data_IF_863183499312
#
_entry.id   IF_863183499312
#
_cell.length_a   1.000
_cell.length_b   1.000
_cell.length_c   1.000
_cell.angle_alpha   90.00
_cell.angle_beta   90.00
_cell.angle_gamma   90.00
#
_symmetry.space_group_name_H-M   'P 1'
#
loop_
_entity.id
_entity.type
_entity.pdbx_description
1 polymer ?
#
# COMPACT_ATOMS: atom_id res chain seq x y z
N UNK A 1 -23.36 -14.13 -0.21
CA UNK A 1 -23.12 -13.70 1.19
C UNK A 1 -22.34 -12.65 1.12
N UNK A 2 -23.02 -10.79 0.67
CA UNK A 2 -21.92 -10.06 0.63
C UNK A 2 -20.91 -9.71 1.90
N UNK A 3 -19.49 -9.93 0.99
CA UNK A 3 -18.39 -9.86 1.76
C UNK A 3 -18.25 -8.22 2.48
N UNK A 4 -18.47 -8.67 4.31
CA UNK A 4 -18.59 -7.71 4.84
C UNK A 4 -17.49 -6.66 4.77
N UNK A 5 -16.12 -7.00 4.06
CA UNK A 5 -14.77 -6.44 4.07
C UNK A 5 -14.60 -6.42 2.59
N UNK A 6 -13.69 -5.32 2.36
CA UNK A 6 -13.20 -5.61 1.09
C UNK A 6 -11.90 -6.32 0.89
N UNK A 7 -11.76 -7.26 0.76
CA UNK A 7 -10.76 -8.47 0.66
C UNK A 7 -9.26 -7.96 0.22
N UNK A 8 -9.74 -7.38 -1.08
CA UNK A 8 -8.21 -7.34 -1.75
C UNK A 8 -7.89 -5.96 -1.32
N UNK A 9 -8.54 -4.42 -0.71
CA UNK A 9 -7.87 -4.18 0.51
C UNK A 9 -7.10 -4.41 1.48
N UNK A 10 -7.76 -5.48 2.11
CA UNK A 10 -7.62 -6.23 3.40
C UNK A 10 -5.78 -7.00 2.98
N UNK A 11 -5.94 -7.25 2.03
CA UNK A 11 -4.61 -8.10 1.44
C UNK A 11 -3.51 -6.96 1.06
N UNK A 12 -3.69 -5.99 0.68
CA UNK A 12 -3.13 -4.48 0.61
C UNK A 12 -2.76 -3.97 1.37
N UNK A 13 -3.31 -3.66 3.06
CA UNK A 13 -3.25 -3.56 4.24
C UNK A 13 -1.54 -4.39 4.83
N UNK A 14 -1.97 -5.61 4.55
CA UNK A 14 -0.98 -6.94 5.13
C UNK A 14 -0.07 -6.81 4.64
N UNK A 15 0.34 -6.57 3.27
CA UNK A 15 1.69 -6.71 2.27
C UNK A 15 2.20 -5.75 2.40
N UNK A 16 1.45 -4.41 2.62
CA UNK A 16 2.31 -2.62 2.99
C UNK A 16 2.54 -2.98 4.58
N UNK A 17 1.93 -3.90 5.28
CA UNK A 17 2.78 -4.02 6.73
C UNK A 17 3.72 -4.71 6.59
N UNK A 18 3.86 -5.71 6.13
CA UNK A 18 5.61 -7.06 5.91
C UNK A 18 6.29 -6.05 5.29
N UNK A 19 6.02 -5.45 4.57
CA UNK A 19 6.55 -4.39 3.80
C UNK A 19 7.79 -3.61 5.10
N UNK A 20 6.88 -2.98 5.88
CA UNK A 20 6.81 -1.75 7.17
C UNK A 20 7.87 -2.77 7.78
N UNK A 21 7.58 -3.53 7.99
CA UNK A 21 8.66 -4.94 8.92
C UNK A 21 9.90 -5.04 8.47
N UNK A 22 9.93 -5.10 7.17
CA UNK A 22 10.87 -5.60 6.68
C UNK A 22 12.04 -4.78 6.84
N UNK A 23 11.44 -3.16 6.35
CA UNK A 23 12.45 -2.17 6.57
C UNK A 23 12.64 -1.86 7.72
N UNK A 24 12.16 -2.45 8.91
CA UNK A 24 12.39 -2.06 10.23
C UNK A 24 13.60 -2.82 10.62
N UNK A 25 13.47 -4.08 10.28
CA UNK A 25 14.09 -5.82 10.30
C UNK A 25 15.54 -4.91 9.31
N UNK A 26 15.67 -4.23 8.45
CA UNK A 26 16.78 -4.13 7.66
C UNK A 26 17.66 -3.08 8.39
N UNK A 27 17.31 -2.20 9.06
CA UNK A 27 17.34 -1.18 10.11
C UNK A 27 18.25 -2.06 11.59
N UNK A 28 17.52 -2.69 11.78
CA UNK A 28 17.68 -4.05 13.16
C UNK A 28 18.93 -4.46 12.60
N UNK A 29 19.05 -5.20 11.76
CA UNK A 29 20.43 -5.95 11.08
C UNK A 29 21.43 -4.74 10.48
N UNK A 30 21.23 -3.74 10.43
CA UNK A 30 22.41 -2.53 10.33
C UNK A 30 23.07 -3.19 8.60
N UNK A 31 24.34 -2.83 8.95
CA UNK A 31 24.79 -2.93 6.97
C UNK A 31 24.46 -4.70 6.43
N UNK A 32 24.47 -5.44 6.92
CA UNK A 32 24.43 -6.73 7.12
C UNK A 32 22.52 -6.61 5.82
N UNK A 33 21.62 -6.42 6.89
CA UNK A 33 20.54 -5.63 6.33
C UNK A 33 20.41 -5.04 4.57
N UNK A 34 21.01 -3.60 4.85
CA UNK A 34 21.24 -3.50 3.34
C UNK A 34 21.51 -3.83 2.48
N UNK A 35 23.07 -4.95 2.71
CA UNK A 35 23.53 -5.89 1.98
C UNK A 35 22.95 -6.66 1.23
N UNK A 36 21.86 -7.68 2.34
CA UNK A 36 21.21 -8.54 1.63
C UNK A 36 19.85 -7.75 0.64
N UNK A 37 19.32 -6.62 0.98
CA UNK A 37 18.12 -5.97 0.50
C UNK A 37 18.83 -5.15 -1.09
N UNK A 38 20.05 -5.22 -1.19
CA UNK A 38 20.84 -4.06 -2.19
C UNK A 38 20.17 -3.05 -2.43
N UNK A 39 20.39 -2.44 -1.12
CA UNK A 39 20.25 -0.84 -1.02
C UNK A 39 21.59 -0.22 -1.49
N UNK A 40 22.47 -0.56 -2.43
CA UNK A 40 23.90 0.03 -2.92
C UNK A 40 24.86 0.45 -2.26
N UNK A 41 26.01 0.59 -2.66
CA UNK A 41 27.04 1.00 -2.15
C UNK A 41 26.85 2.09 -1.20
N UNK A 42 25.88 3.39 -1.60
CA UNK A 42 26.05 4.46 -0.69
C UNK A 42 25.46 4.37 0.69
N UNK A 43 24.42 3.72 0.49
CA UNK A 43 23.53 3.05 1.48
C UNK A 43 24.62 2.32 2.41
N UNK A 44 25.30 1.18 2.05
CA UNK A 44 26.15 0.31 2.93
C UNK A 44 27.21 0.93 3.54
N UNK A 45 27.82 1.36 2.62
CA UNK A 45 29.41 2.71 3.50
C UNK A 45 29.11 3.49 4.14
N UNK A 46 27.93 3.77 3.79
CA UNK A 46 27.36 5.32 5.03
C UNK A 46 27.06 4.32 6.50
N UNK A 47 25.92 3.21 6.48
CA UNK A 47 25.90 2.28 7.61
C UNK A 47 27.01 1.60 8.33
N UNK A 48 28.10 1.17 7.40
CA UNK A 48 29.56 0.67 7.90
C UNK A 48 30.17 1.78 8.79
N UNK A 49 30.54 2.95 8.26
CA UNK A 49 30.43 3.81 9.20
C UNK A 49 30.20 4.38 10.02
N UNK A 50 28.73 3.80 10.67
CA UNK A 50 27.91 3.83 11.52
C UNK A 50 27.15 5.52 11.06
N UNK A 51 26.94 6.07 10.32
CA UNK A 51 26.26 7.11 10.12
C UNK A 51 24.27 6.62 10.11
N UNK A 52 24.15 8.02 10.71
CA UNK A 52 22.00 7.33 10.85
C UNK A 52 21.07 7.60 10.20
N UNK A 53 22.08 8.21 8.70
CA UNK A 53 21.24 8.66 7.58
C UNK A 53 20.46 7.47 6.70
N UNK A 54 21.59 6.14 6.95
CA UNK A 54 20.34 5.56 6.14
C UNK A 54 19.15 4.62 7.02
N UNK A 55 19.30 4.80 8.15
CA UNK A 55 18.61 4.09 9.35
C UNK A 55 16.94 5.00 9.25
N UNK A 56 17.59 6.69 9.29
CA UNK A 56 16.59 7.76 9.16
C UNK A 56 15.92 7.23 8.10
N UNK A 57 16.52 7.38 7.10
CA UNK A 57 15.29 6.94 5.37
C UNK A 57 14.94 6.02 5.64
N UNK A 58 15.26 4.63 5.94
CA UNK A 58 14.76 3.58 5.75
C UNK A 58 13.49 3.59 6.95
N UNK A 59 13.56 4.84 8.02
CA UNK A 59 12.54 4.44 9.02
C UNK A 59 11.27 5.45 8.42
N UNK A 60 11.48 6.30 7.49
CA UNK A 60 10.61 7.07 7.22
C UNK A 60 9.88 6.46 6.33
N UNK A 61 10.24 5.47 5.66
CA UNK A 61 9.93 4.51 4.54
C UNK A 61 8.85 3.70 4.99
N UNK A 62 9.48 3.14 6.25
CA UNK A 62 8.54 2.14 7.09
C UNK A 62 7.33 3.14 7.57
N UNK A 63 7.70 4.10 8.29
CA UNK A 63 6.42 4.76 8.69
C UNK A 63 5.20 5.03 7.32
N UNK A 64 5.85 5.90 6.60
CA UNK A 64 4.74 5.65 5.49
C UNK A 64 4.16 4.79 4.95
N UNK A 65 5.12 3.46 4.43
CA UNK A 65 4.09 1.92 4.14
C UNK A 65 3.28 1.74 5.55
N UNK A 66 3.20 2.13 7.02
CA UNK A 66 2.30 1.76 8.20
C UNK A 66 1.66 2.90 7.75
N UNK A 67 1.25 4.57 7.51
CA UNK A 67 0.28 4.89 7.34
C UNK A 67 -0.44 4.35 5.96
N UNK A 68 -0.41 3.71 5.47
CA UNK A 68 -0.57 3.33 3.50
C UNK A 68 -1.69 2.28 4.32
N UNK A 69 -0.56 1.47 5.31
CA UNK A 69 -1.41 0.62 5.47
C UNK A 69 -2.82 0.58 6.61
N UNK A 70 -2.84 1.21 7.20
CA UNK A 70 -4.14 2.10 8.17
C UNK A 70 -4.88 2.28 6.94
N UNK A 71 -4.37 3.26 5.88
CA UNK A 71 -5.87 3.77 4.58
C UNK A 71 -6.01 2.49 4.17
N UNK A 72 -5.37 1.34 3.47
CA UNK A 72 -5.98 0.17 3.39
C UNK A 72 -7.18 -0.86 4.36
N UNK A 73 -6.31 -0.43 5.61
CA UNK A 73 -7.67 -1.04 6.42
C UNK A 73 -8.85 -0.42 6.70
N UNK A 74 -8.39 1.19 7.20
CA UNK A 74 -10.12 1.95 6.73
C UNK A 74 -11.00 1.58 5.27
N UNK A 75 -10.12 1.61 4.32
CA UNK A 75 -10.67 1.29 2.75
C UNK A 75 -11.38 -0.14 2.59
N UNK A 76 -10.69 -1.12 3.19
CA UNK A 76 -11.14 -2.54 3.51
C UNK A 76 -12.53 -2.45 4.37
N UNK A 77 -13.01 -1.31 5.07
CA UNK A 77 -13.92 -1.10 6.25
C UNK A 77 -13.59 -2.17 7.52
N UNK A 78 -12.25 -2.47 8.10
CA UNK A 78 -12.26 -2.60 8.97
C UNK A 78 -11.73 -1.65 10.32
N UNK A 79 -11.24 -0.66 10.18
CA UNK A 79 -11.58 0.60 10.40
C UNK A 79 -12.43 1.55 10.41
N UNK A 80 -12.49 2.40 11.09
CA UNK A 80 -13.52 3.57 11.40
C UNK A 80 -12.76 4.24 10.03
N UNK A 81 -13.65 5.08 9.42
CA UNK A 81 -13.21 5.93 7.77
C UNK A 81 -12.24 7.01 8.14
N UNK A 82 -11.14 7.10 7.86
CA UNK A 82 -10.12 8.23 7.78
C UNK A 82 -10.00 9.15 7.11
N UNK A 83 -10.25 10.49 7.27
CA UNK A 83 -10.06 11.75 6.56
C UNK A 83 -9.18 11.35 5.12
N UNK A 84 -10.17 11.93 4.19
CA UNK A 84 -9.56 11.99 3.17
C UNK A 84 -9.39 10.59 2.69
N UNK A 85 -9.96 10.08 2.64
CA UNK A 85 -9.73 8.12 2.69
C UNK A 85 -9.79 8.04 0.84
N UNK A 86 -10.65 8.35 -0.52
CA UNK A 86 -10.65 7.96 -1.48
C UNK A 86 -9.55 9.14 -1.87
N UNK A 87 -9.00 10.39 -2.12
CA UNK A 87 -7.71 10.47 -2.46
C UNK A 87 -6.68 9.89 -1.78
N UNK A 88 -6.37 9.58 -0.49
CA UNK A 88 -5.38 9.15 -0.20
C UNK A 88 -5.16 7.37 -0.98
N UNK A 89 -6.24 7.03 -0.80
CA UNK A 89 -6.53 5.66 -1.69
C UNK A 89 -5.82 5.55 -3.27
N UNK A 90 -5.95 6.58 -3.98
CA UNK A 90 -5.82 7.11 -5.18
C UNK A 90 -4.39 7.16 -4.88
N UNK A 91 -3.45 8.02 -4.67
CA UNK A 91 -2.31 8.56 -4.68
C UNK A 91 -1.21 7.36 -3.74
N UNK A 92 -1.57 6.48 -3.10
CA UNK A 92 -0.75 5.18 -2.78
C UNK A 92 -1.19 4.77 -3.84
N UNK A 93 -1.82 4.35 -4.18
CA UNK A 93 -2.14 3.13 -5.38
C UNK A 93 -1.29 3.76 -6.65
N UNK A 94 -1.33 4.94 -6.90
CA UNK A 94 -0.61 5.60 -8.05
C UNK A 94 1.12 5.65 -7.95
N UNK A 95 1.37 5.99 -6.76
CA UNK A 95 2.90 5.71 -6.34
C UNK A 95 3.04 3.90 -6.11
N UNK A 96 2.52 3.75 -5.99
CA UNK A 96 2.77 1.82 -5.91
C UNK A 96 2.88 1.73 -7.45
N UNK A 97 1.90 2.06 -8.33
CA UNK A 97 2.05 1.64 -9.72
C UNK A 97 3.26 2.32 -10.63
N UNK A 98 3.29 3.76 -10.09
CA UNK A 98 4.84 4.39 -10.48
C UNK A 98 5.76 3.95 -10.42
N UNK A 99 5.95 3.39 -8.85
CA UNK A 99 7.10 3.01 -8.46
C UNK A 99 7.33 1.68 -9.41
N UNK A 100 6.31 0.73 -9.96
CA UNK A 100 6.53 -0.75 -10.24
C UNK A 100 7.11 -0.61 -11.46
N UNK A 101 6.56 0.58 -12.67
CA UNK A 101 6.75 0.91 -13.51
C UNK A 101 8.00 1.55 -13.81
N UNK A 102 8.24 2.70 -13.28
CA UNK A 102 9.47 3.46 -13.47
C UNK A 102 10.46 3.03 -12.66
N UNK A 103 10.39 2.56 -12.01
CA UNK A 103 11.59 1.96 -10.89
C UNK A 103 12.74 1.22 -11.93
N UNK A 104 12.59 0.51 -12.53
CA UNK A 104 13.67 0.11 -13.96
C UNK A 104 14.43 1.25 -14.25
N UNK A 105 13.86 1.94 -14.46
CA UNK A 105 14.30 3.16 -15.53
C UNK A 105 15.18 3.59 -14.59
N UNK A 106 14.46 4.81 -13.46
CA UNK A 106 14.57 5.63 -12.35
C UNK A 106 16.21 5.30 -11.67
N UNK A 107 16.42 3.90 -11.67
CA UNK A 107 17.09 3.02 -10.62
C UNK A 107 18.49 2.92 -11.70
N UNK A 108 18.45 2.56 -12.37
CA UNK A 108 19.84 2.22 -12.97
C UNK A 108 21.14 2.71 -12.44
N UNK A 109 21.01 4.04 -12.53
CA UNK A 109 22.58 4.90 -12.44
C UNK A 109 22.80 5.03 -10.84
N UNK A 110 22.08 4.41 -9.71
CA UNK A 110 22.15 4.32 -8.35
C UNK A 110 23.01 3.49 -7.50
N UNK A 111 23.49 2.79 -8.44
CA UNK A 111 24.72 1.48 -7.48
C UNK A 111 24.29 0.81 -7.03
N UNK A 112 22.96 0.44 -7.32
CA UNK A 112 22.10 -0.92 -6.45
C UNK A 112 21.95 -2.02 -7.62
N UNK A 113 22.30 -3.27 -7.62
CA UNK A 113 21.84 -4.36 -8.19
C UNK A 113 20.63 -4.76 -9.25
N UNK A 114 20.63 -4.57 -10.90
CA UNK A 114 19.61 -4.94 -11.48
C UNK A 114 18.80 -6.13 -11.03
N UNK A 115 18.88 -7.25 -10.27
CA UNK A 115 17.92 -8.01 -9.56
C UNK A 115 16.80 -7.61 -8.40
N UNK A 116 17.84 -6.47 -7.64
CA UNK A 116 16.94 -6.11 -6.89
C UNK A 116 16.00 -4.99 -7.37
N UNK A 117 16.24 -4.10 -8.52
CA UNK A 117 15.62 -3.17 -8.83
C UNK A 117 14.56 -3.81 -9.84
N UNK A 118 14.51 -4.81 -10.66
CA UNK A 118 13.51 -5.60 -11.18
C UNK A 118 12.61 -6.26 -10.05
N UNK A 119 12.83 -7.01 -8.94
CA UNK A 119 12.05 -7.73 -7.80
C UNK A 119 11.72 -6.53 -7.40
N UNK A 120 11.73 -5.36 -6.67
CA UNK A 120 11.49 -3.92 -6.31
C UNK A 120 10.05 -3.63 -7.04
N UNK A 121 10.43 -3.35 -8.15
CA UNK A 121 9.70 -2.59 -8.95
C UNK A 121 8.53 -3.76 -9.34
N UNK A 122 8.64 -5.39 -9.28
CA UNK A 122 7.40 -6.21 -9.24
C UNK A 122 6.90 -6.03 -7.73
N UNK A 123 7.28 -6.41 -7.28
CA UNK A 123 6.66 -6.09 -6.29
C UNK A 123 6.03 -5.05 -5.54
N UNK A 124 6.31 -3.65 -6.05
CA UNK A 124 5.61 -2.53 -5.54
C UNK A 124 4.51 -2.54 -7.06
N UNK A 125 4.60 -3.13 -8.00
CA UNK A 125 3.19 -3.10 -9.18
C UNK A 125 2.44 -4.15 -8.75
N UNK A 126 2.97 -5.32 -8.22
CA UNK A 126 1.79 -6.16 -7.49
C UNK A 126 0.98 -5.29 -6.31
N UNK A 127 1.83 -5.09 -5.47
CA UNK A 127 0.72 -4.09 -4.47
C UNK A 127 0.12 -2.35 -5.05
N UNK A 128 0.53 -2.15 -5.91
CA UNK A 128 -0.36 -1.27 -6.66
C UNK A 128 -1.42 -1.72 -7.33
N UNK A 129 -1.12 -3.18 -7.75
CA UNK A 129 -2.65 -3.92 -8.82
C UNK A 129 -3.77 -4.53 -7.68
N UNK A 130 -3.12 -4.72 -6.13
CA UNK A 130 -4.02 -5.40 -5.48
C UNK A 130 -5.28 -4.33 -5.09
N UNK A 131 -4.51 -2.50 -4.89
CA UNK A 131 -4.93 -1.55 -4.28
C UNK A 131 -6.05 -1.27 -5.16
N UNK A 132 -5.51 -1.30 -6.17
CA UNK A 132 -6.31 -0.92 -7.45
C UNK A 132 -7.77 -1.55 -7.68
N UNK A 133 -7.77 -3.16 -7.65
CA UNK A 133 -8.60 -3.50 -7.42
C UNK A 133 -9.29 -3.45 -6.43
N UNK A 134 -9.05 -3.40 -5.39
CA UNK A 134 -9.88 -3.23 -3.97
C UNK A 134 -10.53 -1.72 -4.25
N UNK A 135 -9.99 -1.07 -4.82
CA UNK A 135 -10.95 0.62 -5.30
C UNK A 135 -11.57 0.14 -6.06
N UNK A 136 -11.36 -0.81 -7.35
CA UNK A 136 -12.70 -0.63 -8.06
C UNK A 136 -13.47 -1.42 -7.76
N UNK A 137 -13.58 -2.54 -6.47
CA UNK A 137 -14.69 -3.09 -5.88
C UNK A 137 -15.45 -2.28 -5.23
N UNK A 138 -14.49 -1.25 -4.58
CA UNK A 138 -15.57 -0.37 -3.42
C UNK A 138 -15.94 0.84 -4.10
N UNK A 139 -15.41 1.27 -5.07
CA UNK A 139 -16.13 2.57 -5.94
C UNK A 139 -16.44 2.63 -6.93
N UNK A 140 -16.29 1.39 -7.92
CA UNK A 140 -16.52 1.04 -9.14
C UNK A 140 -17.29 0.42 -9.78
N UNK A 141 -18.20 0.03 -8.73
CA UNK A 141 -19.47 -0.94 -8.85
C UNK A 141 -20.49 0.51 -9.86
N UNK A 142 -20.45 0.39 -11.08
CA UNK A 142 -21.35 1.10 -11.46
C UNK A 142 -22.40 0.58 -11.16
N UNK A 143 -23.15 1.22 -10.68
CA UNK A 143 -24.81 1.60 -10.60
C UNK A 143 -25.43 -0.20 -10.41
N UNK A 144 -25.39 -0.88 -9.16
CA UNK A 144 -26.48 -1.44 -8.71
C UNK A 144 -27.06 -0.28 -6.85
N UNK A 145 -27.50 0.49 -7.92
CA UNK A 145 -28.38 1.12 -6.86
C UNK A 145 -29.74 0.12 -5.75
N UNK A 146 -29.10 -0.02 -4.35
CA UNK A 146 -30.17 -0.95 -4.00
C UNK A 146 -31.63 -0.23 -4.13
N UNK A 147 -32.56 -0.41 -5.47
CA UNK A 147 -33.25 -0.26 -5.42
C UNK A 147 -34.72 -0.51 -4.43
N UNK A 148 -34.26 -1.69 -3.55
CA UNK A 148 -34.92 -2.10 -3.04
C UNK A 148 -35.67 -1.56 -1.47
N UNK A 149 -34.70 -0.73 -0.90
CA UNK A 149 -35.12 -0.14 0.41
C UNK A 149 -36.41 0.98 0.08
N UNK A 150 -36.48 1.86 -0.63
CA UNK A 150 -37.34 2.75 -0.89
C UNK A 150 -38.41 2.72 -1.35
N UNK A 151 -38.79 1.40 -2.12
CA UNK A 151 -40.06 0.89 -2.12
C UNK A 151 -40.83 0.37 -1.09
N UNK A 152 -39.83 -0.62 -0.22
CA UNK A 152 -40.51 -0.99 0.54
C UNK A 152 -40.76 0.39 2.00
N UNK A 153 -40.50 0.89 1.86
CA UNK A 153 -40.61 2.14 2.81
C UNK A 153 -42.17 2.55 2.28
N UNK A 154 -41.79 3.01 1.42
CA UNK A 154 -43.40 3.52 0.45
C UNK A 154 -44.72 2.63 0.37
N UNK A 155 -44.18 1.43 0.41
CA UNK A 155 -45.02 0.24 0.68
C UNK A 155 -45.81 0.02 1.85
N UNK A 156 -45.21 0.28 2.75
CA UNK A 156 -45.40 0.43 4.16
C UNK A 156 -45.77 1.32 4.92
N UNK A 157 -45.33 2.56 4.22
CA UNK A 157 -46.40 3.73 4.61
C UNK A 157 -47.65 4.24 3.76
N UNK A 158 -48.00 3.24 3.00
CA UNK A 158 -49.31 3.55 2.25
C UNK A 158 -49.91 2.33 2.94
N UNK A 159 -49.89 1.68 3.16
CA UNK A 159 -50.30 0.16 4.15
C UNK A 159 -51.31 0.83 5.77
N UNK A 160 -50.51 1.77 6.06
CA UNK A 160 -50.73 2.61 7.45
C UNK A 160 -51.91 3.46 7.05
N UNK A 161 -52.37 3.86 6.29
CA UNK A 161 -53.14 5.02 5.82
C UNK A 161 -54.51 4.50 5.10
#
# INVERSE_FOLDING_TARGET
MPHLYNTALLIGAALSTIAALLHIWVIAAGPRGYRLCGAGDRFIKAAEAGKKFPAVVTAGIALVLFIWALYALSGAGLIAPLPLLRPALFIITFIYLLRGVAGPFALRDTGRSQRFIVVSSLICLGFGLVHLLGMTQRWGGVGVTPCCCKTAINACAAALR
#
